data_IF_368416842977
#
_entry.id   IF_368416842977
#
_cell.length_a   1.000
_cell.length_b   1.000
_cell.length_c   1.000
_cell.angle_alpha   90.00
_cell.angle_beta   90.00
_cell.angle_gamma   90.00
#
_symmetry.space_group_name_H-M   'P 1'
#
loop_
_entity.id
_entity.type
_entity.pdbx_description
1 polymer ?
#
# COMPACT_ATOMS: atom_id res chain seq x y z
N UNK A 1 -6.99 -27.35 19.53
CA UNK A 1 -6.09 -27.26 19.57
C UNK A 1 -5.95 -26.01 19.74
N UNK A 2 -5.92 -25.21 20.40
CA UNK A 2 -5.47 -23.67 20.35
C UNK A 2 -4.29 -23.29 21.30
N UNK A 3 -3.35 -22.48 21.41
CA UNK A 3 -2.15 -22.11 22.37
C UNK A 3 -2.44 -20.88 22.52
N UNK A 4 -3.06 -21.02 23.43
CA UNK A 4 -3.20 -19.38 24.19
C UNK A 4 -1.90 -19.20 25.04
N UNK A 5 -1.07 -18.05 24.71
CA UNK A 5 -0.10 -17.18 25.28
C UNK A 5 -0.05 -16.57 26.45
N UNK A 6 0.05 -17.06 27.71
CA UNK A 6 -0.23 -15.91 29.02
C UNK A 6 0.72 -15.19 29.10
N UNK A 7 0.14 -13.71 29.28
CA UNK A 7 0.97 -12.66 29.64
C UNK A 7 1.68 -12.70 31.16
N UNK A 8 3.59 -13.00 30.99
CA UNK A 8 4.37 -13.24 32.16
C UNK A 8 3.68 -12.05 33.14
N UNK A 9 2.85 -11.76 34.26
CA UNK A 9 2.90 -10.39 35.37
C UNK A 9 4.59 -10.49 35.82
N UNK A 10 4.88 -9.65 35.81
CA UNK A 10 6.06 -9.07 37.07
C UNK A 10 5.24 -8.34 38.23
N UNK A 11 5.25 -8.54 38.92
CA UNK A 11 4.41 -7.71 40.09
C UNK A 11 5.85 -7.19 41.13
N UNK A 12 5.26 -5.97 41.34
CA UNK A 12 5.91 -5.05 42.53
C UNK A 12 7.02 -5.13 43.57
N UNK A 13 7.66 -4.10 44.13
CA UNK A 13 7.50 -2.35 43.93
C UNK A 13 8.59 -2.48 45.14
N UNK A 14 9.69 -1.37 45.27
CA UNK A 14 9.81 -0.49 46.82
C UNK A 14 11.05 0.76 46.17
N UNK A 15 9.81 1.43 46.55
CA UNK A 15 10.96 3.33 47.01
C UNK A 15 11.85 3.54 47.00
N UNK A 16 12.33 4.78 46.15
CA UNK A 16 12.70 5.99 47.07
C UNK A 16 13.44 6.70 46.31
N UNK A 17 13.47 8.18 46.29
CA UNK A 17 14.56 8.98 45.78
C UNK A 17 14.08 9.92 44.48
N UNK A 18 13.77 10.75 44.81
CA UNK A 18 13.89 12.29 44.19
C UNK A 18 14.71 12.19 42.37
N UNK A 19 13.43 13.19 41.88
CA UNK A 19 13.95 14.13 41.06
C UNK A 19 14.55 14.01 39.50
N UNK A 20 13.87 15.29 38.85
CA UNK A 20 14.21 15.19 37.44
C UNK A 20 13.46 14.05 36.28
N UNK A 21 13.78 14.56 34.99
CA UNK A 21 13.47 15.62 34.48
C UNK A 21 13.50 15.13 32.74
N UNK A 22 12.19 15.58 31.78
CA UNK A 22 11.60 15.64 30.64
C UNK A 22 12.14 13.74 30.15
N UNK A 23 11.03 13.39 29.80
CA UNK A 23 11.17 12.30 29.02
C UNK A 23 11.51 12.52 27.47
N UNK A 24 13.23 12.55 27.06
CA UNK A 24 13.82 12.82 25.84
C UNK A 24 13.27 11.28 24.98
N UNK A 25 11.83 11.42 24.35
CA UNK A 25 11.97 10.37 23.21
C UNK A 25 13.24 10.58 22.46
N UNK A 26 13.99 8.99 22.49
CA UNK A 26 15.68 9.00 21.86
C UNK A 26 14.89 8.74 20.44
N UNK A 27 16.16 9.79 19.78
CA UNK A 27 15.72 9.37 18.19
C UNK A 27 15.88 8.06 17.56
N UNK A 28 16.02 7.56 18.53
CA UNK A 28 16.13 6.15 17.90
C UNK A 28 14.44 5.10 17.68
N UNK A 29 13.68 6.39 18.07
CA UNK A 29 12.29 5.09 18.64
C UNK A 29 12.06 5.81 17.01
N UNK A 30 12.67 6.70 15.97
CA UNK A 30 11.78 6.85 14.63
C UNK A 30 12.09 5.58 13.42
N UNK A 31 11.08 5.54 12.85
CA UNK A 31 11.18 4.28 11.95
C UNK A 31 11.07 2.72 11.86
N UNK A 32 10.21 2.24 12.15
CA UNK A 32 9.87 1.18 11.90
C UNK A 32 9.33 1.11 10.55
N UNK A 33 9.98 1.26 9.96
CA UNK A 33 9.60 1.17 8.46
C UNK A 33 9.43 -0.75 8.03
N UNK A 34 8.30 -1.16 7.45
CA UNK A 34 8.43 -2.75 7.12
C UNK A 34 10.21 -2.96 6.29
N UNK A 35 10.92 -3.64 6.56
CA UNK A 35 11.65 -3.59 5.71
C UNK A 35 11.51 -4.49 4.20
N UNK A 36 10.28 -5.56 4.70
CA UNK A 36 10.08 -6.69 3.75
C UNK A 36 9.13 -6.20 2.55
N UNK A 37 8.29 -4.86 3.04
CA UNK A 37 7.71 -4.07 1.97
C UNK A 37 8.11 -3.88 0.69
N UNK A 38 7.64 -3.97 -0.28
CA UNK A 38 7.84 -4.44 -1.48
C UNK A 38 6.90 -3.06 -2.10
N UNK A 39 7.55 -2.49 -3.61
CA UNK A 39 6.90 -1.41 -3.95
C UNK A 39 7.22 -1.65 -5.52
N UNK A 40 6.24 -0.77 -6.30
CA UNK A 40 6.27 -0.93 -7.81
C UNK A 40 5.74 -2.50 -8.67
N UNK A 41 5.06 -3.13 -7.62
CA UNK A 41 4.23 -4.44 -8.13
C UNK A 41 3.41 -4.00 -9.01
N UNK A 42 3.17 -4.89 -10.31
CA UNK A 42 1.97 -4.50 -11.18
C UNK A 42 0.94 -5.80 -11.20
N UNK A 43 -0.37 -5.67 -10.99
CA UNK A 43 -1.46 -6.30 -11.07
C UNK A 43 -1.95 -6.55 -12.78
N UNK A 44 -2.12 -7.45 -13.26
CA UNK A 44 -2.62 -7.07 -14.89
C UNK A 44 -4.23 -6.96 -14.48
N UNK A 45 -5.02 -6.73 -15.31
CA UNK A 45 -5.94 -7.16 -15.10
C UNK A 45 -6.82 -6.81 -16.56
N UNK A 46 -8.02 -7.55 -16.85
CA UNK A 46 -8.58 -7.30 -18.28
C UNK A 46 -9.79 -6.00 -17.51
N UNK A 47 -10.08 -5.86 -16.51
CA UNK A 47 -11.06 -5.10 -16.34
C UNK A 47 -10.93 -4.83 -14.70
N UNK A 48 -10.38 -3.40 -15.02
CA UNK A 48 -9.87 -2.22 -13.38
C UNK A 48 -11.30 -2.10 -12.57
N UNK A 49 -12.22 -2.23 -13.49
CA UNK A 49 -13.83 -1.45 -12.57
C UNK A 49 -14.24 -2.43 -11.79
N UNK A 50 -13.89 -3.89 -12.22
CA UNK A 50 -14.27 -5.01 -11.57
C UNK A 50 -13.32 -5.21 -10.61
N UNK A 51 -12.57 -5.00 -11.04
CA UNK A 51 -10.96 -5.88 -10.07
C UNK A 51 -11.30 -4.71 -8.68
N UNK A 52 -11.27 -3.45 -8.94
CA UNK A 52 -11.47 -2.42 -8.08
C UNK A 52 -12.31 -2.58 -6.74
N UNK A 53 -13.55 -3.03 -7.12
CA UNK A 53 -14.65 -3.14 -6.86
C UNK A 53 -14.45 -4.77 -5.89
N UNK A 54 -14.31 -5.69 -6.02
CA UNK A 54 -13.77 -6.72 -5.71
C UNK A 54 -12.35 -6.59 -4.40
N UNK A 55 -11.92 -5.78 -5.07
CA UNK A 55 -10.67 -5.14 -3.43
C UNK A 55 -11.28 -4.86 -2.33
N UNK A 56 -12.16 -3.62 -3.15
CA UNK A 56 -13.13 -2.57 -1.84
C UNK A 56 -13.70 -3.36 -0.79
N UNK A 57 -14.24 -4.57 -1.72
CA UNK A 57 -15.54 -5.46 -1.27
C UNK A 57 -14.70 -6.57 -0.13
N UNK A 58 -13.41 -6.41 -0.47
CA UNK A 58 -12.46 -7.51 0.58
C UNK A 58 -12.17 -6.47 1.62
N UNK A 59 -12.37 -5.28 1.71
CA UNK A 59 -11.40 -4.26 2.63
C UNK A 59 -10.54 -3.54 2.45
N UNK A 60 -9.95 -3.88 1.01
CA UNK A 60 -8.79 -3.00 0.64
C UNK A 60 -9.22 -1.95 0.27
N UNK A 61 -8.37 -0.80 0.99
CA UNK A 61 -8.24 0.43 0.20
C UNK A 61 -7.97 0.60 -0.77
N UNK A 62 -8.11 1.01 -2.17
CA UNK A 62 -8.02 1.21 -3.27
C UNK A 62 -8.09 2.85 -4.06
N UNK A 63 -6.97 3.29 -4.58
CA UNK A 63 -7.19 4.56 -4.86
C UNK A 63 -8.67 4.79 -5.93
N UNK A 64 -8.96 5.65 -6.38
CA UNK A 64 -9.46 6.20 -7.34
C UNK A 64 -8.54 5.69 -8.70
N UNK A 65 -9.22 5.40 -9.86
CA UNK A 65 -8.93 5.16 -11.18
C UNK A 65 -7.88 5.93 -11.46
N UNK A 66 -7.07 6.39 -12.46
CA UNK A 66 -6.48 6.90 -12.92
C UNK A 66 -5.61 6.55 -14.23
N UNK A 67 -5.08 7.74 -15.02
CA UNK A 67 -4.74 7.62 -16.54
C UNK A 67 -3.34 8.74 -16.32
N UNK A 68 -2.66 8.45 -17.14
CA UNK A 68 -1.55 9.64 -17.35
C UNK A 68 -1.77 10.51 -18.71
N UNK A 69 -1.83 11.35 -18.80
CA UNK A 69 -2.03 12.41 -19.87
C UNK A 69 -1.60 12.48 -21.02
N UNK A 70 0.18 12.34 -20.95
CA UNK A 70 1.04 11.46 -21.67
C UNK A 70 0.72 10.55 -22.55
N UNK A 71 0.02 9.32 -21.77
CA UNK A 71 -0.59 7.95 -22.71
C UNK A 71 0.39 7.07 -22.42
N UNK A 72 1.29 7.39 -21.84
CA UNK A 72 2.69 6.03 -21.47
C UNK A 72 3.25 6.17 -19.99
N UNK A 73 3.14 5.76 -18.82
CA UNK A 73 3.45 5.81 -17.74
C UNK A 73 4.98 5.43 -17.12
N UNK A 74 5.72 6.55 -17.67
CA UNK A 74 7.75 6.31 -17.99
C UNK A 74 7.66 7.24 -16.61
N UNK A 75 6.75 7.64 -15.80
CA UNK A 75 7.33 8.52 -14.74
C UNK A 75 7.50 8.12 -13.22
N UNK A 76 8.52 8.73 -12.64
CA UNK A 76 9.01 8.45 -11.72
C UNK A 76 7.95 9.65 -10.59
N UNK A 77 7.11 8.95 -9.75
CA UNK A 77 6.15 9.80 -9.39
C UNK A 77 4.83 9.82 -9.31
N UNK A 78 3.59 10.60 -9.18
CA UNK A 78 2.17 11.17 -9.54
C UNK A 78 2.16 12.35 -10.25
N UNK A 79 2.95 12.54 -10.71
CA UNK A 79 3.08 14.05 -11.68
C UNK A 79 1.96 13.24 -13.24
N UNK A 80 1.13 13.78 -13.21
CA UNK A 80 0.37 13.74 -14.62
C UNK A 80 -0.74 12.85 -14.13
N UNK A 81 -1.06 12.24 -13.41
CA UNK A 81 -2.44 11.21 -13.15
C UNK A 81 -3.41 11.98 -13.21
N UNK A 82 -4.42 11.99 -14.15
CA UNK A 82 -5.66 12.42 -14.28
C UNK A 82 -6.44 11.65 -13.98
N UNK A 83 -7.58 11.98 -13.22
CA UNK A 83 -8.57 11.06 -12.58
C UNK A 83 -9.35 10.29 -13.27
N UNK A 84 -9.98 8.98 -13.66
CA UNK A 84 -10.84 8.58 -14.86
C UNK A 84 -10.02 7.50 -14.97
N UNK A 85 -10.80 6.65 -15.84
CA UNK A 85 -9.85 5.30 -17.18
C UNK A 85 -9.48 6.38 -17.92
N UNK A 86 -8.70 5.36 -18.97
CA UNK A 86 -7.99 6.31 -20.12
C UNK A 86 -8.88 6.43 -20.79
N UNK A 87 -8.87 7.94 -21.93
CA UNK A 87 -9.59 7.78 -23.07
C UNK A 87 -10.05 6.95 -24.17
N UNK A 88 -10.86 6.12 -24.43
CA UNK A 88 -11.04 4.99 -24.76
C UNK A 88 -10.62 3.68 -25.18
N UNK A 89 -10.88 3.43 -22.71
CA UNK A 89 -9.99 1.91 -22.34
C UNK A 89 -9.14 1.57 -23.04
N UNK A 90 -8.29 2.80 -23.65
CA UNK A 90 -6.69 2.48 -24.25
C UNK A 90 -6.00 1.05 -23.39
N UNK A 91 -5.61 -0.07 -24.27
CA UNK A 91 -4.97 -1.07 -23.67
C UNK A 91 -3.81 -0.15 -22.82
N UNK A 92 -3.19 -1.39 -21.57
CA UNK A 92 -2.07 -0.07 -21.13
C UNK A 92 -2.31 1.51 -20.67
N UNK A 93 -3.86 1.46 -20.32
CA UNK A 93 -3.33 3.18 -19.62
C UNK A 93 -4.52 3.47 -19.10
N UNK A 94 -5.21 2.42 -17.90
CA UNK A 94 -5.66 2.88 -17.33
C UNK A 94 -5.34 2.24 -15.68
N UNK A 95 -4.72 2.77 -14.61
CA UNK A 95 -4.72 2.52 -13.58
C UNK A 95 -5.28 2.49 -12.24
N UNK A 96 -4.69 1.67 -10.99
CA UNK A 96 -5.47 2.08 -9.86
C UNK A 96 -3.84 1.36 -9.02
N UNK A 97 -4.18 1.90 -7.67
CA UNK A 97 -3.17 1.61 -6.70
C UNK A 97 -3.77 1.58 -5.33
N UNK A 98 -3.08 -0.01 -4.93
CA UNK A 98 -3.19 -0.16 -3.17
C UNK A 98 -2.31 -0.86 -2.55
N UNK A 99 -2.43 -0.86 -1.00
CA UNK A 99 -1.09 -1.66 -0.15
C UNK A 99 -2.06 -2.97 -0.06
N UNK A 100 -1.44 -3.66 0.10
CA UNK A 100 -1.63 -5.17 0.87
C UNK A 100 -1.98 -5.21 1.99
N UNK A 101 -2.17 -5.83 3.27
CA UNK A 101 -2.00 -5.86 4.60
C UNK A 101 -0.38 -5.89 5.17
N UNK A 102 0.52 -6.59 4.17
CA UNK A 102 1.90 -6.81 4.10
C UNK A 102 2.71 -5.64 4.42
N UNK A 103 1.77 -4.28 3.51
CA UNK A 103 2.50 -3.17 3.55
C UNK A 103 3.27 -3.07 2.25
N UNK A 104 3.30 -4.06 1.10
CA UNK A 104 3.32 -3.62 -0.14
C UNK A 104 2.60 -2.99 -0.82
N UNK A 105 3.04 -2.25 -1.99
CA UNK A 105 2.48 -1.06 -2.74
C UNK A 105 2.47 -1.98 -3.99
N UNK A 106 0.82 -2.19 -4.88
CA UNK A 106 0.93 -2.68 -6.16
C UNK A 106 -0.24 -1.64 -6.76
N UNK A 107 0.34 -1.70 -8.51
CA UNK A 107 -0.58 -0.67 -9.11
C UNK A 107 -1.39 -1.94 -9.72
N UNK A 108 -2.57 -1.51 -9.91
CA UNK A 108 -3.56 -2.68 -11.43
C UNK A 108 -3.32 -1.58 -12.09
N UNK A 109 -3.29 -2.63 -13.45
CA UNK A 109 -3.55 -2.03 -14.92
C UNK A 109 -3.69 -2.75 -15.64
N UNK A 110 -4.45 -1.86 -16.21
CA UNK A 110 -5.68 -2.51 -17.42
C UNK A 110 -5.06 -3.25 -18.52
N UNK A 111 -5.66 -4.15 -18.83
CA UNK A 111 -4.95 -4.57 -20.33
C UNK A 111 -5.93 -5.73 -20.91
N UNK A 112 -6.87 -5.31 -22.31
CA UNK A 112 -7.44 -6.36 -23.08
C UNK A 112 -7.09 -6.66 -23.76
N UNK A 113 -6.17 -6.27 -24.54
CA UNK A 113 -5.27 -6.59 -25.67
C UNK A 113 -3.92 -7.12 -25.54
N UNK A 114 -3.32 -8.19 -25.38
CA UNK A 114 -2.01 -7.98 -25.06
C UNK A 114 -1.36 -7.71 -26.28
N UNK A 115 -0.14 -7.13 -26.30
CA UNK A 115 0.57 -6.84 -27.63
C UNK A 115 1.43 -8.13 -27.78
N UNK A 116 1.58 -8.65 -29.01
CA UNK A 116 2.88 -9.46 -29.55
C UNK A 116 3.98 -10.05 -28.27
N UNK A 117 4.52 -10.53 -28.04
CA UNK A 117 5.66 -10.55 -27.56
C UNK A 117 5.92 -10.50 -25.95
N UNK A 118 4.77 -9.81 -25.53
CA UNK A 118 4.60 -9.79 -23.63
C UNK A 118 3.58 -10.66 -23.14
#
# INVERSE_FOLDING_TARGET
MAVLYEPVRSDKECHSGGGQSAGSETPYQAKRQNIYAKQGMYLVVYDIEAARADLIDRGIDVSDMFHDAGGIFHHIGNKQRVNGPAPDRRDYGSFASFSDPDGNGWMLQEIKNRAPGR
#
